data_IF_176573709767
#
_entry.id   IF_176573709767
#
_cell.length_a   1.000
_cell.length_b   1.000
_cell.length_c   1.000
_cell.angle_alpha   90.00
_cell.angle_beta   90.00
_cell.angle_gamma   90.00
#
_symmetry.space_group_name_H-M   'P 1'
#
loop_
_entity.id
_entity.type
_entity.pdbx_description
1 polymer ?
#
# COMPACT_ATOMS: atom_id res chain seq x y z
N UNK A 1 -5.10 2.83 7.08
CA UNK A 1 -6.42 3.69 8.33
C UNK A 1 -5.84 4.94 7.66
N UNK A 2 -4.95 5.82 7.78
CA UNK A 2 -4.68 7.01 7.31
C UNK A 2 -6.12 7.16 5.67
N UNK A 3 -5.91 6.66 5.07
CA UNK A 3 -6.91 6.82 3.75
C UNK A 3 -8.55 7.02 4.41
N UNK A 4 -8.98 5.99 5.10
CA UNK A 4 -10.03 5.57 5.75
C UNK A 4 -10.41 7.48 6.22
N UNK A 5 -9.61 7.71 7.14
CA UNK A 5 -9.67 8.94 7.87
C UNK A 5 -9.82 10.09 6.98
N UNK A 6 -9.29 10.22 6.17
CA UNK A 6 -9.36 11.10 4.60
C UNK A 6 -10.65 10.91 3.79
N UNK A 7 -10.93 9.60 4.04
CA UNK A 7 -12.02 9.38 3.41
C UNK A 7 -13.42 9.56 4.01
N UNK A 8 -13.63 9.75 5.43
CA UNK A 8 -14.44 10.07 6.78
C UNK A 8 -14.95 11.93 6.51
N UNK A 9 -13.27 12.24 6.57
CA UNK A 9 -13.53 13.85 6.94
C UNK A 9 -13.90 14.41 5.54
N UNK A 10 -13.13 14.07 4.53
CA UNK A 10 -13.10 14.99 3.26
C UNK A 10 -14.46 14.58 2.48
N UNK A 11 -14.98 13.22 3.02
CA UNK A 11 -16.63 12.73 2.61
C UNK A 11 -16.34 12.47 0.70
N UNK A 12 -15.11 12.30 0.34
CA UNK A 12 -14.92 12.26 -0.87
C UNK A 12 -14.84 10.35 -1.17
N UNK A 13 -14.70 10.56 -3.22
CA UNK A 13 -14.65 8.85 -3.60
C UNK A 13 -13.26 8.40 -3.35
N UNK A 14 -13.51 7.37 -3.79
CA UNK A 14 -11.67 6.72 -3.37
C UNK A 14 -11.83 5.39 -4.29
N UNK A 15 -10.59 5.37 -5.25
CA UNK A 15 -10.16 4.14 -6.12
C UNK A 15 -8.98 3.61 -5.18
N UNK A 16 -8.85 2.17 -5.18
CA UNK A 16 -8.03 1.28 -4.68
C UNK A 16 -7.30 0.12 -5.59
N UNK A 17 -6.43 0.56 -6.22
CA UNK A 17 -5.96 -0.61 -6.96
C UNK A 17 -5.03 -1.75 -6.36
N UNK A 18 -5.04 -2.88 -7.32
CA UNK A 18 -4.37 -4.30 -6.64
C UNK A 18 -4.02 -4.44 -7.48
N UNK A 19 -2.33 -4.17 -7.37
CA UNK A 19 -1.50 -4.42 -8.58
C UNK A 19 -0.98 -6.31 -8.87
N UNK A 20 -2.39 -6.95 -9.25
CA UNK A 20 -1.75 -8.28 -9.27
C UNK A 20 -1.60 -8.79 -10.43
N UNK A 21 -1.22 -8.06 -11.14
CA UNK A 21 -0.08 -8.31 -12.68
C UNK A 21 1.54 -8.11 -12.18
N UNK A 22 1.07 -6.85 -11.17
CA UNK A 22 2.83 -6.36 -10.84
C UNK A 22 3.68 -7.49 -10.28
N UNK A 23 2.69 -8.37 -9.02
CA UNK A 23 2.96 -9.21 -8.29
C UNK A 23 3.23 -10.39 -9.05
N UNK A 24 2.50 -10.55 -10.18
CA UNK A 24 2.91 -12.19 -10.95
C UNK A 24 4.29 -11.40 -11.63
N UNK A 25 4.26 -10.37 -12.18
CA UNK A 25 5.80 -9.95 -12.62
C UNK A 25 6.73 -9.66 -11.72
N UNK A 26 6.51 -9.50 -10.89
CA UNK A 26 8.12 -9.62 -9.86
C UNK A 26 7.91 -10.86 -9.05
N UNK A 27 7.08 -11.67 -8.85
CA UNK A 27 7.63 -13.01 -8.15
C UNK A 27 6.97 -13.63 -8.99
N UNK A 28 7.25 -15.04 -8.40
CA UNK A 28 7.23 -16.36 -9.13
C UNK A 28 6.17 -16.76 -8.59
N UNK A 29 4.95 -16.15 -9.74
CA UNK A 29 3.37 -16.42 -9.44
C UNK A 29 2.89 -16.83 -10.75
N UNK A 30 1.75 -17.73 -10.30
CA UNK A 30 0.66 -17.82 -11.43
C UNK A 30 -0.07 -16.77 -11.54
N UNK A 31 -0.41 -16.67 -12.72
CA UNK A 31 -1.82 -15.40 -12.47
C UNK A 31 -2.82 -15.49 -12.07
N UNK A 32 -3.44 -17.19 -11.77
CA UNK A 32 -4.64 -17.56 -11.05
C UNK A 32 -3.83 -16.95 -9.65
N UNK A 33 -2.95 -17.69 -9.11
CA UNK A 33 -2.59 -17.35 -7.62
C UNK A 33 -2.66 -15.60 -7.33
N UNK A 34 -2.20 -14.60 -8.48
CA UNK A 34 -1.98 -13.24 -8.13
C UNK A 34 -3.23 -12.81 -8.00
N UNK A 35 -4.52 -12.87 -8.73
CA UNK A 35 -5.85 -12.77 -8.77
C UNK A 35 -6.31 -13.16 -7.66
N UNK A 36 -5.98 -14.30 -6.97
CA UNK A 36 -6.20 -15.01 -5.65
C UNK A 36 -5.86 -14.07 -4.79
N UNK A 37 -5.17 -13.82 -4.72
CA UNK A 37 -4.41 -12.99 -3.72
C UNK A 37 -4.95 -11.54 -3.57
N UNK A 38 -4.98 -10.82 -4.89
CA UNK A 38 -6.06 -9.61 -5.16
C UNK A 38 -7.41 -9.78 -4.22
N UNK A 39 -7.61 -11.10 -4.94
CA UNK A 39 -9.27 -11.14 -3.96
C UNK A 39 -9.18 -11.34 -2.56
N UNK A 40 -8.10 -11.77 -2.02
CA UNK A 40 -7.91 -12.02 -0.03
C UNK A 40 -7.72 -11.26 0.32
N UNK A 41 -6.64 -9.98 -0.46
CA UNK A 41 -6.05 -8.85 0.14
C UNK A 41 -7.40 -7.54 -0.15
N UNK A 42 -8.89 -7.49 -1.33
CA UNK A 42 -9.57 -7.09 -0.90
C UNK A 42 -10.41 -7.15 0.28
N UNK A 43 -10.57 -8.15 0.86
CA UNK A 43 -11.53 -8.65 1.82
C UNK A 43 -10.59 -7.44 3.00
N UNK A 44 -9.34 -7.80 3.76
CA UNK A 44 -8.65 -6.99 4.49
C UNK A 44 -8.35 -5.60 4.55
N UNK A 45 -8.90 -5.12 2.95
CA UNK A 45 -9.00 -3.81 2.47
C UNK A 45 -10.31 -3.18 3.39
N UNK A 46 -11.43 -4.10 2.71
CA UNK A 46 -12.68 -3.66 2.88
C UNK A 46 -12.89 -3.67 4.49
N UNK A 47 -12.34 -4.75 5.14
CA UNK A 47 -12.45 -4.76 6.89
C UNK A 47 -11.99 -3.71 7.50
N UNK A 48 -11.19 -2.99 6.91
CA UNK A 48 -10.54 -1.70 7.56
C UNK A 48 -11.98 -0.49 7.61
N UNK A 49 -12.72 -0.60 6.86
CA UNK A 49 -14.31 -0.06 7.57
C UNK A 49 -14.83 0.88 6.03
N UNK A 50 -13.89 1.15 5.20
CA UNK A 50 -14.28 2.07 4.18
C UNK A 50 -16.03 2.20 3.44
N UNK A 51 -15.99 3.29 3.03
CA UNK A 51 -17.24 3.52 2.54
C UNK A 51 -17.68 2.79 1.13
N UNK A 52 -18.70 1.56 1.52
CA UNK A 52 -18.77 0.88 -0.04
C UNK A 52 -19.58 1.70 -1.62
N UNK A 53 -20.51 3.02 -0.64
CA UNK A 53 -21.06 3.75 -1.62
C UNK A 53 -20.10 4.58 -2.42
N UNK A 54 -19.04 5.10 -1.57
CA UNK A 54 -17.69 5.63 -2.55
C UNK A 54 -16.43 5.70 -2.43
N UNK A 55 -15.95 3.60 -2.34
CA UNK A 55 -15.10 2.90 -2.69
C UNK A 55 -15.33 2.11 -4.00
N UNK A 56 -14.31 2.41 -4.67
CA UNK A 56 -14.00 1.61 -5.90
C UNK A 56 -12.80 0.44 -5.61
N UNK A 57 -12.72 -0.70 -5.24
CA UNK A 57 -11.58 -1.12 -5.82
C UNK A 57 -11.15 -2.43 -6.41
N UNK A 58 -10.34 -2.34 -7.35
CA UNK A 58 -10.51 -2.96 -8.48
C UNK A 58 -8.76 -3.67 -8.87
N UNK A 59 -8.62 -4.63 -9.45
CA UNK A 59 -7.47 -5.66 -9.92
C UNK A 59 -7.35 -5.39 -11.43
N UNK A 60 -6.09 -5.50 -11.51
CA UNK A 60 -5.29 -4.82 -12.42
C UNK A 60 -5.90 -5.16 -14.05
N UNK A 61 -5.57 -6.95 -13.43
CA UNK A 61 -5.74 -8.12 -14.57
C UNK A 61 -7.23 -7.74 -14.81
N UNK A 62 -8.30 -7.24 -13.92
CA UNK A 62 -9.85 -6.99 -14.05
C UNK A 62 -9.99 -6.23 -14.82
N UNK A 63 -9.35 -4.41 -14.98
CA UNK A 63 -10.25 -3.75 -15.21
C UNK A 63 -9.10 -2.59 -16.25
N UNK A 64 -8.17 -3.64 -16.39
CA UNK A 64 -7.28 -2.49 -17.58
C UNK A 64 -8.02 -3.06 -18.98
N UNK A 65 -8.13 -2.02 -19.52
CA UNK A 65 -9.01 -2.11 -20.86
C UNK A 65 -9.59 -0.91 -20.87
N UNK A 66 -10.40 -0.65 -21.92
CA UNK A 66 -10.98 0.67 -22.31
C UNK A 66 -10.34 1.86 -22.00
N UNK A 67 -11.04 3.08 -21.36
CA UNK A 67 -10.25 4.52 -21.22
C UNK A 67 -9.04 4.22 -20.42
N UNK A 68 -9.09 3.05 -19.28
CA UNK A 68 -7.38 2.96 -18.39
C UNK A 68 -6.49 2.83 -19.02
N UNK A 69 -6.74 2.03 -20.29
CA UNK A 69 -5.75 1.43 -21.13
C UNK A 69 -5.21 2.67 -22.30
N UNK A 70 -5.94 3.26 -22.59
CA UNK A 70 -5.74 4.45 -23.34
C UNK A 70 -5.35 5.47 -22.37
N UNK A 71 -5.09 5.70 -21.33
CA UNK A 71 -4.41 7.11 -20.41
C UNK A 71 -3.38 6.01 -20.40
N UNK A 72 -2.85 4.69 -20.50
CA UNK A 72 -1.72 3.75 -20.34
C UNK A 72 -0.90 4.02 -21.57
N UNK A 73 -1.31 4.14 -22.61
CA UNK A 73 -0.66 4.43 -24.08
C UNK A 73 -0.34 5.98 -23.86
N UNK A 74 -0.85 7.03 -23.63
CA UNK A 74 -1.04 8.59 -23.49
C UNK A 74 0.47 8.24 -22.19
N UNK A 75 0.34 8.34 -21.45
CA UNK A 75 1.61 7.77 -20.22
C UNK A 75 2.88 7.65 -20.43
N UNK A 76 2.73 6.01 -21.13
CA UNK A 76 4.23 5.51 -21.95
C UNK A 76 3.96 6.24 -22.66
N UNK A 77 3.51 7.04 -23.70
CA UNK A 77 4.44 7.62 -24.73
C UNK A 77 5.21 8.65 -24.12
N UNK A 78 5.21 9.34 -23.08
CA UNK A 78 6.04 10.58 -22.39
C UNK A 78 6.95 10.07 -21.53
N UNK A 79 7.27 8.89 -21.69
CA UNK A 79 8.18 8.21 -20.91
C UNK A 79 8.91 7.27 -21.56
N UNK A 80 10.79 7.38 -21.57
CA UNK A 80 11.37 7.00 -21.96
C UNK A 80 12.04 5.90 -21.23
N UNK A 81 12.96 4.90 -22.11
CA UNK A 81 13.43 3.78 -21.03
C UNK A 81 14.26 4.66 -20.54
N UNK A 82 15.02 5.15 -20.79
CA UNK A 82 16.10 5.77 -20.05
C UNK A 82 15.69 6.78 -18.90
N UNK A 83 14.68 7.46 -19.04
CA UNK A 83 13.72 7.57 -17.60
C UNK A 83 13.10 6.68 -16.73
N UNK A 84 13.11 5.42 -17.22
CA UNK A 84 12.66 4.32 -16.26
C UNK A 84 14.06 3.73 -15.63
N UNK A 85 15.28 3.64 -16.18
CA UNK A 85 16.41 3.15 -15.46
C UNK A 85 16.69 4.09 -14.42
N UNK A 86 16.54 5.44 -14.59
CA UNK A 86 16.70 6.35 -13.30
C UNK A 86 15.99 6.60 -12.59
N UNK A 87 14.63 5.98 -12.61
CA UNK A 87 13.68 6.26 -11.36
C UNK A 87 13.93 4.87 -10.27
N UNK A 88 13.76 3.89 -11.34
CA UNK A 88 13.56 2.46 -11.02
C UNK A 88 14.58 1.68 -10.67
N UNK A 89 15.50 2.12 -11.65
CA UNK A 89 16.95 1.47 -11.75
C UNK A 89 16.62 -0.18 -12.60
N UNK A 90 16.09 -0.38 -13.81
CA UNK A 90 15.71 -1.19 -14.25
C UNK A 90 17.17 -1.37 -15.51
N UNK A 91 17.28 -2.81 -16.22
CA UNK A 91 18.53 -2.90 -16.59
C UNK A 91 18.14 -3.66 -17.94
N UNK A 92 18.78 -4.21 -18.80
CA UNK A 92 18.24 -4.22 -20.22
C UNK A 92 17.87 -6.05 -19.93
N UNK A 93 18.10 -6.65 -18.89
CA UNK A 93 17.60 -7.87 -18.42
C UNK A 93 16.33 -7.95 -18.04
N UNK A 94 15.76 -6.76 -17.51
CA UNK A 94 14.33 -6.89 -17.01
C UNK A 94 13.62 -7.29 -18.10
N UNK A 95 12.71 -8.34 -17.70
CA UNK A 95 11.76 -8.34 -19.10
C UNK A 95 10.56 -6.82 -19.25
N UNK A 96 9.87 -6.89 -20.49
CA UNK A 96 9.44 -5.95 -20.97
C UNK A 96 8.22 -5.86 -20.16
N UNK A 97 7.53 -6.44 -19.47
CA UNK A 97 6.31 -6.53 -18.36
C UNK A 97 6.71 -5.54 -17.33
N UNK A 98 7.86 -5.58 -16.69
CA UNK A 98 8.46 -4.45 -15.79
C UNK A 98 8.95 -2.80 -16.39
N UNK A 99 9.11 -3.58 -17.24
CA UNK A 99 9.98 -2.00 -18.06
C UNK A 99 8.28 -1.12 -18.07
N UNK A 100 7.19 -1.44 -18.56
CA UNK A 100 6.07 -1.22 -19.08
C UNK A 100 5.43 -1.20 -18.02
N UNK A 101 5.17 -1.32 -16.57
CA UNK A 101 4.49 -1.19 -15.34
C UNK A 101 4.25 0.15 -15.06
N UNK A 102 5.56 0.61 -14.93
CA UNK A 102 4.51 2.31 -14.26
C UNK A 102 3.71 2.75 -15.03
N UNK A 103 3.19 3.32 -16.17
CA UNK A 103 2.24 3.52 -16.18
C UNK A 103 0.57 3.10 -16.02
N UNK A 104 0.55 1.65 -15.81
CA UNK A 104 -0.41 0.94 -15.17
C UNK A 104 -0.34 1.42 -13.56
N UNK A 105 0.14 1.83 -12.99
CA UNK A 105 -0.07 2.11 -11.65
C UNK A 105 0.06 4.12 -11.59
N UNK A 106 0.54 4.46 -12.77
CA UNK A 106 0.02 5.97 -12.81
C UNK A 106 -1.21 6.65 -13.04
N UNK A 107 -1.90 5.57 -14.34
CA UNK A 107 -3.42 6.01 -14.58
C UNK A 107 -4.43 5.99 -13.56
N UNK A 108 -4.36 5.98 -12.19
CA UNK A 108 -5.27 5.68 -11.28
C UNK A 108 -5.65 7.18 -10.67
N UNK A 109 -4.58 7.54 -11.25
CA UNK A 109 -4.28 9.42 -10.49
C UNK A 109 -5.23 10.60 -11.53
N UNK A 110 -5.68 9.97 -12.72
CA UNK A 110 -6.80 10.51 -13.94
C UNK A 110 -7.83 10.08 -13.60
N UNK A 111 -8.82 10.99 -13.16
CA UNK A 111 -10.37 10.80 -13.26
C UNK A 111 -11.00 10.07 -14.76
N UNK A 112 -10.37 10.33 -16.41
CA UNK A 112 -11.06 9.58 -17.30
C UNK A 112 -10.61 8.29 -17.26
N UNK A 113 -9.56 7.40 -16.53
CA UNK A 113 -9.84 6.13 -16.25
C UNK A 113 -10.36 5.78 -15.31
N UNK A 114 -11.86 6.03 -15.45
CA UNK A 114 -12.57 5.48 -14.59
C UNK A 114 -14.01 6.75 -14.94
N UNK A 115 -14.21 6.19 -16.02
CA UNK A 115 -15.57 6.99 -16.89
C UNK A 115 -16.76 6.92 -16.52
N UNK A 116 -16.85 5.81 -16.10
CA UNK A 116 -18.27 5.05 -14.78
C UNK A 116 -18.28 5.62 -13.78
N UNK A 117 -17.17 6.29 -12.75
CA UNK A 117 -17.21 6.96 -11.86
C UNK A 117 -17.03 8.49 -11.58
N UNK A 118 -16.17 9.04 -12.90
CA UNK A 118 -16.38 10.33 -12.84
C UNK A 118 -16.64 10.73 -14.60
N UNK A 119 -17.88 10.61 -14.48
CA UNK A 119 -17.88 11.48 -16.43
C UNK A 119 -17.99 12.97 -16.66
N UNK A 120 -17.74 13.31 -17.38
CA UNK A 120 -17.32 14.28 -17.95
C UNK A 120 -16.62 14.94 -16.72
N UNK A 121 -15.51 14.50 -15.80
CA UNK A 121 -14.80 15.23 -14.92
C UNK A 121 -13.58 14.71 -14.98
N UNK A 122 -13.17 15.30 -16.31
CA UNK A 122 -11.19 15.24 -16.52
C UNK A 122 -10.53 15.59 -15.69
N UNK A 123 -10.58 16.96 -14.94
CA UNK A 123 -9.85 18.01 -14.77
C UNK A 123 -10.13 17.73 -12.53
N UNK A 124 -10.96 16.58 -12.39
CA UNK A 124 -10.28 16.25 -10.46
C UNK A 124 -9.13 16.25 -10.20
N UNK A 125 -9.03 16.54 -9.69
CA UNK A 125 -7.67 16.57 -8.43
C UNK A 125 -7.85 15.07 -7.81
N UNK A 126 -6.75 14.70 -7.88
CA UNK A 126 -6.34 13.31 -7.07
C UNK A 126 -5.17 13.63 -5.85
N UNK A 127 -5.57 12.99 -4.83
CA UNK A 127 -4.86 12.65 -3.75
C UNK A 127 -3.85 11.42 -3.57
N UNK A 128 -3.30 11.34 -3.25
CA UNK A 128 -2.60 9.74 -3.29
C UNK A 128 -1.92 9.87 -1.94
N UNK A 129 -2.52 8.87 -0.74
CA UNK A 129 -1.99 8.58 0.77
C UNK A 129 -0.98 7.45 0.12
N UNK A 130 -0.01 7.19 0.38
CA UNK A 130 1.09 6.03 0.31
C UNK A 130 2.53 6.63 1.66
N UNK A 131 2.94 4.82 1.17
CA UNK A 131 4.91 5.23 1.67
C UNK A 131 5.06 5.77 0.92
N UNK A 132 6.47 6.37 1.32
CA UNK A 132 7.50 7.12 0.42
C UNK A 132 7.96 6.88 -0.22
N UNK A 133 8.28 4.93 -0.02
CA UNK A 133 8.59 4.09 -1.30
C UNK A 133 7.96 4.28 -2.44
N UNK A 134 6.84 4.68 -2.68
CA UNK A 134 5.91 4.90 -3.91
C UNK A 134 5.97 6.57 -4.61
N UNK A 135 6.69 7.31 -3.90
CA UNK A 135 7.02 8.36 -4.55
C UNK A 135 7.68 8.55 -6.22
N UNK A 136 8.54 7.73 -6.18
CA UNK A 136 9.27 7.13 -7.86
C UNK A 136 8.08 7.42 -8.88
N UNK A 137 7.45 6.57 -8.65
CA UNK A 137 6.00 6.64 -9.73
C UNK A 137 5.04 7.87 -9.48
N UNK A 138 4.64 8.56 -8.73
CA UNK A 138 4.27 9.93 -8.60
C UNK A 138 4.87 10.75 -8.66
N UNK A 139 5.89 10.90 -8.84
CA UNK A 139 7.04 11.87 -8.94
C UNK A 139 7.22 11.56 -10.66
N UNK A 140 6.92 10.62 -11.03
CA UNK A 140 7.02 10.45 -12.54
C UNK A 140 5.50 10.83 -13.24
N UNK A 141 4.60 10.40 -12.61
CA UNK A 141 2.92 11.14 -12.99
C UNK A 141 2.91 12.18 -12.99
N UNK A 142 3.61 13.23 -12.25
CA UNK A 142 3.35 14.60 -11.88
C UNK A 142 4.37 15.46 -12.84
N UNK A 143 5.68 15.07 -13.94
CA UNK A 143 5.94 14.99 -14.89
C UNK A 143 5.36 14.66 -16.22
N UNK A 144 4.73 14.09 -16.08
CA UNK A 144 3.73 13.50 -17.08
C UNK A 144 2.52 14.24 -17.38
N UNK A 145 1.63 14.83 -16.10
CA UNK A 145 0.47 14.86 -15.91
C UNK A 145 -0.10 16.27 -17.35
N UNK A 146 1.18 17.05 -16.72
CA UNK A 146 0.93 18.66 -18.03
C UNK A 146 0.70 18.53 -19.39
N UNK A 147 1.73 17.18 -19.36
CA UNK A 147 1.79 17.16 -21.15
C UNK A 147 0.53 16.23 -22.02
N UNK A 148 -0.13 15.62 -21.06
CA UNK A 148 -1.34 14.78 -21.17
C UNK A 148 -2.60 16.02 -21.31
N UNK A 149 -2.54 17.18 -20.65
CA UNK A 149 -3.60 18.17 -20.16
C UNK A 149 -4.35 17.83 -18.77
N UNK A 150 -3.76 16.75 -18.03
CA UNK A 150 -4.06 16.26 -16.77
C UNK A 150 -3.67 17.25 -15.75
N UNK A 151 -4.53 17.49 -14.22
CA UNK A 151 -3.87 17.94 -13.44
C UNK A 151 -3.08 16.96 -12.67
N UNK A 152 -2.00 17.72 -12.09
CA UNK A 152 -1.16 16.56 -11.13
C UNK A 152 -1.51 16.30 -10.33
N UNK A 153 -1.45 14.91 -9.42
CA UNK A 153 -1.82 14.58 -8.25
C UNK A 153 -1.14 14.97 -7.12
N UNK A 154 -2.13 15.31 -5.91
CA UNK A 154 -0.99 15.71 -4.79
C UNK A 154 -0.70 14.30 -3.99
N UNK A 155 0.53 14.26 -2.89
CA UNK A 155 0.58 13.21 -2.42
C UNK A 155 0.39 13.53 -0.59
N UNK A 156 0.31 12.25 0.20
CA UNK A 156 0.41 12.64 1.41
C UNK A 156 1.47 10.98 1.87
N UNK A 157 3.14 11.46 2.69
CA UNK A 157 3.99 10.28 2.13
C UNK A 157 3.70 10.13 4.01
N UNK A 158 3.61 8.28 4.26
CA UNK A 158 4.28 8.09 5.14
C UNK A 158 5.32 8.06 5.75
N UNK A 159 6.19 7.87 6.42
CA UNK A 159 6.91 6.78 7.31
C UNK A 159 6.84 5.55 7.08
N UNK A 160 8.04 4.59 6.86
CA UNK A 160 8.06 3.37 6.73
C UNK A 160 7.22 3.13 8.07
N UNK A 161 6.87 1.42 8.82
CA UNK A 161 6.92 0.62 9.63
C UNK A 161 8.17 0.50 9.72
N UNK A 162 8.91 0.14 11.02
CA UNK A 162 10.10 -0.67 11.22
C UNK A 162 9.22 -2.05 11.65
N UNK A 163 10.30 -2.85 10.92
CA UNK A 163 10.41 -4.37 11.50
C UNK A 163 10.18 -4.68 13.20
N UNK A 164 10.34 -5.69 13.39
CA UNK A 164 10.26 -6.13 14.80
C UNK A 164 11.61 -6.23 15.40
N UNK A 165 12.72 -5.91 14.41
CA UNK A 165 14.19 -6.69 15.03
C UNK A 165 14.89 -5.57 15.21
N UNK A 166 14.37 -4.19 14.95
CA UNK A 166 15.28 -2.79 15.00
C UNK A 166 15.35 -2.14 13.61
N UNK A 167 15.64 -1.06 13.83
CA UNK A 167 15.82 0.20 12.98
C UNK A 167 16.31 -0.04 10.83
N UNK A 168 17.02 -1.25 11.01
CA UNK A 168 17.82 -1.52 9.71
C UNK A 168 17.11 -2.29 8.92
N UNK A 169 15.42 -2.65 9.18
CA UNK A 169 14.66 -3.35 8.65
C UNK A 169 13.37 -2.64 8.20
N UNK A 170 12.58 -3.21 7.06
CA UNK A 170 10.92 -3.00 6.66
C UNK A 170 10.75 -3.85 7.27
N UNK A 171 9.23 -3.93 7.65
CA UNK A 171 8.41 -5.18 8.22
C UNK A 171 7.90 -5.78 6.71
N UNK A 172 8.34 -7.15 6.07
CA UNK A 172 8.38 -7.67 5.08
C UNK A 172 7.45 -8.74 5.45
N UNK A 173 6.30 -9.45 4.55
CA UNK A 173 5.79 -10.99 4.72
C UNK A 173 6.92 -11.72 4.63
N UNK A 174 8.34 -11.12 3.74
CA UNK A 174 9.26 -12.37 3.14
C UNK A 174 10.34 -12.65 4.70
N UNK A 175 10.19 -12.31 5.59
CA UNK A 175 10.59 -12.43 6.93
C UNK A 175 9.14 -12.67 8.25
N UNK A 176 8.75 -14.03 7.88
CA UNK A 176 7.67 -14.00 9.22
C UNK A 176 7.74 -13.94 10.67
N UNK A 177 9.10 -13.63 11.13
CA UNK A 177 9.35 -13.19 12.69
C UNK A 177 9.94 -11.48 12.48
N UNK A 178 9.87 -11.09 11.41
CA UNK A 178 10.04 -9.51 10.82
C UNK A 178 8.53 -8.58 11.34
N UNK A 179 7.48 -9.43 11.18
CA UNK A 179 6.08 -8.87 11.31
C UNK A 179 5.22 -9.23 12.21
N UNK A 180 3.93 -8.63 12.47
CA UNK A 180 2.84 -9.03 12.84
C UNK A 180 1.96 -8.88 11.68
N UNK A 181 1.15 -10.39 11.43
CA UNK A 181 0.28 -10.54 11.02
C UNK A 181 -0.96 -10.32 11.28
N UNK A 182 -2.10 -10.34 10.78
CA UNK A 182 -3.47 -9.58 10.47
C UNK A 182 -3.76 -11.07 11.15
N UNK A 183 -3.64 -12.11 11.16
CA UNK A 183 -4.02 -13.54 10.87
C UNK A 183 -3.01 -13.84 12.21
N UNK A 184 -2.17 -13.94 13.16
CA UNK A 184 -1.79 -14.16 14.16
C UNK A 184 -2.63 -13.80 15.30
N UNK A 185 -2.34 -15.45 15.73
CA UNK A 185 -3.31 -14.84 17.28
C UNK A 185 -2.72 -14.42 18.50
N UNK A 186 -3.33 -13.96 19.23
CA UNK A 186 -3.23 -13.28 20.42
C UNK A 186 -2.02 -13.59 21.21
N UNK A 187 -1.59 -14.82 21.25
CA UNK A 187 -0.45 -16.01 21.29
C UNK A 187 0.57 -15.67 20.72
N UNK A 188 0.30 -15.48 19.33
CA UNK A 188 1.10 -15.50 18.34
C UNK A 188 2.03 -13.69 18.33
N UNK A 189 1.00 -13.01 18.76
CA UNK A 189 1.23 -11.40 18.63
C UNK A 189 2.40 -11.50 20.13
N UNK A 190 1.32 -11.90 21.28
CA UNK A 190 2.48 -11.70 22.45
C UNK A 190 4.03 -12.18 22.05
N UNK A 191 3.86 -13.60 21.47
CA UNK A 191 5.23 -14.56 21.49
C UNK A 191 6.31 -13.23 20.75
N UNK A 192 5.57 -12.81 19.44
CA UNK A 192 6.61 -11.94 18.87
C UNK A 192 7.09 -10.68 19.39
N UNK A 193 6.24 -10.45 19.55
CA UNK A 193 6.61 -9.00 20.39
C UNK A 193 7.35 -9.21 21.82
N UNK A 194 7.26 -9.85 22.50
CA UNK A 194 8.35 -10.54 23.64
C UNK A 194 9.87 -10.76 23.06
N UNK A 195 9.90 -11.55 22.05
CA UNK A 195 11.31 -12.27 21.20
C UNK A 195 11.65 -11.71 20.39
N UNK A 196 11.42 -10.75 19.93
CA UNK A 196 11.78 -10.39 18.73
C UNK A 196 11.77 -8.58 18.53
N UNK A 197 10.66 -7.84 19.22
CA UNK A 197 10.67 -6.57 19.56
C UNK A 197 12.07 -5.71 19.75
N UNK A 198 12.20 -5.51 19.19
CA UNK A 198 13.89 -5.00 19.65
C UNK A 198 12.90 -3.18 20.74
N UNK A 199 14.11 -3.98 22.05
CA UNK A 199 14.05 -3.35 23.27
C UNK A 199 15.27 -2.46 23.60
N UNK A 200 14.68 -0.93 23.46
CA UNK A 200 15.14 -0.01 23.84
C UNK A 200 15.55 0.33 25.79
N UNK A 201 15.28 -0.83 26.00
CA UNK A 201 15.67 -0.86 27.70
C UNK A 201 16.99 -1.54 27.46
N UNK A 202 17.70 -1.18 29.02
CA UNK A 202 18.72 -1.85 29.34
C UNK A 202 19.11 -3.37 29.72
N UNK A 203 19.88 -4.14 29.47
CA UNK A 203 19.90 -5.36 30.16
C UNK A 203 19.90 -6.40 31.36
N UNK A 204 19.75 -4.87 32.42
CA UNK A 204 19.49 -5.10 33.38
C UNK A 204 18.48 -4.30 34.13
N UNK A 205 17.70 -4.66 35.29
CA UNK A 205 16.48 -3.34 36.31
C UNK A 205 17.62 -2.32 36.90
N UNK A 206 18.46 -2.71 37.50
CA UNK A 206 19.51 -2.17 37.83
C UNK A 206 19.73 -0.96 36.37
N UNK A 207 20.45 -1.18 35.62
CA UNK A 207 20.67 -0.35 34.55
C UNK A 207 19.78 0.59 34.15
N UNK A 208 18.26 -0.24 33.81
CA UNK A 208 17.29 0.74 32.93
C UNK A 208 16.83 1.35 34.16
N UNK A 209 16.55 1.34 35.58
CA UNK A 209 16.43 2.56 36.60
C UNK A 209 17.46 3.35 36.36
N UNK A 210 18.48 3.24 36.70
CA UNK A 210 20.22 4.43 36.10
C UNK A 210 19.66 5.24 35.06
N UNK A 211 19.76 4.60 33.83
CA UNK A 211 20.00 5.22 32.40
C UNK A 211 18.57 5.14 31.98
N UNK A 212 17.64 4.97 32.46
CA UNK A 212 16.48 4.85 31.48
C UNK A 212 16.23 3.75 30.36
N UNK A 213 15.55 3.99 29.31
CA UNK A 213 15.07 3.52 28.32
C UNK A 213 15.38 4.75 27.00
N UNK A 214 16.12 4.16 26.05
CA UNK A 214 16.47 4.45 24.90
C UNK A 214 14.89 4.98 24.15
N UNK A 215 13.98 5.60 23.82
CA UNK A 215 12.91 5.72 23.34
C UNK A 215 13.12 6.20 21.71
N UNK A 216 14.24 6.47 21.16
CA UNK A 216 14.51 6.49 19.79
C UNK A 216 14.63 5.13 19.09
N UNK A 217 15.30 4.27 19.94
CA UNK A 217 15.60 2.84 19.09
C UNK A 217 14.74 1.73 20.16
N UNK A 218 13.51 2.56 20.60
CA UNK A 218 12.16 1.23 20.89
C UNK A 218 11.40 0.77 20.55
N UNK A 219 11.12 -0.57 19.39
CA UNK A 219 10.11 -0.68 18.41
C UNK A 219 8.64 -1.20 19.54
N UNK A 220 9.04 -1.74 20.71
CA UNK A 220 7.99 -1.86 21.59
C UNK A 220 7.17 -0.44 22.32
N UNK A 221 7.45 0.67 21.40
CA UNK A 221 6.82 1.79 21.56
C UNK A 221 5.55 2.15 20.90
N UNK A 222 5.95 1.60 19.62
CA UNK A 222 4.96 1.82 18.36
C UNK A 222 4.50 0.73 18.09
N UNK A 223 4.50 -0.47 18.56
CA UNK A 223 3.78 -1.39 18.70
C UNK A 223 2.30 -1.33 19.39
N UNK A 224 2.35 -0.62 20.45
CA UNK A 224 0.89 -0.60 21.30
C UNK A 224 0.00 0.80 20.45
N UNK A 225 0.67 1.42 19.60
CA UNK A 225 -0.07 2.45 18.68
C UNK A 225 -0.92 1.25 17.57
N UNK A 226 -0.37 0.45 16.74
CA UNK A 226 -0.51 -0.60 16.15
C UNK A 226 -1.74 -1.24 16.41
N UNK A 227 -1.43 -2.00 17.72
CA UNK A 227 -2.52 -2.61 18.49
C UNK A 227 -3.49 -2.28 18.61
N UNK A 228 -3.63 -0.97 19.00
CA UNK A 228 -4.86 0.43 19.21
C UNK A 228 -5.10 0.45 18.13
N UNK A 229 -4.65 0.59 17.08
CA UNK A 229 -5.45 0.51 15.53
C UNK A 229 -6.19 -0.43 15.77
N UNK A 230 -5.53 -1.86 15.63
CA UNK A 230 -6.29 -2.91 15.08
C UNK A 230 -6.57 -3.74 16.41
N UNK A 231 -7.68 -2.86 16.69
CA UNK A 231 -8.43 -3.14 17.74
C UNK A 231 -9.84 -4.22 18.08
N UNK A 232 -10.00 -4.50 18.96
CA UNK A 232 -11.57 -5.52 18.80
C UNK A 232 -12.20 -5.39 17.61
N UNK A 233 -12.64 -4.08 17.50
CA UNK A 233 -13.65 -3.28 16.46
C UNK A 233 -13.24 -3.78 15.27
N UNK A 234 -11.86 -3.74 14.60
CA UNK A 234 -10.98 -4.64 13.58
C UNK A 234 -11.64 -6.14 13.48
N UNK A 235 -11.03 -7.04 14.32
CA UNK A 235 -11.41 -8.47 14.40
C UNK A 235 -12.57 -8.86 14.47
N UNK A 236 -13.43 -8.37 15.28
CA UNK A 236 -15.10 -8.25 15.73
C UNK A 236 -15.90 -7.47 14.52
N UNK A 237 -15.35 -7.01 13.30
CA UNK A 237 -16.08 -6.58 12.20
C UNK A 237 -15.58 -7.44 11.11
N UNK A 238 -14.70 -8.22 11.30
CA UNK A 238 -13.79 -8.94 10.27
C UNK A 238 -14.36 -10.61 10.59
N UNK A 239 -14.59 -10.40 11.42
CA UNK A 239 -15.41 -12.08 12.06
C UNK A 239 -17.25 -11.69 11.89
N UNK A 240 -17.59 -10.64 11.63
CA UNK A 240 -18.92 -10.72 11.21
C UNK A 240 -19.22 -10.43 10.38
N UNK A 241 -18.21 -10.12 9.32
CA UNK A 241 -18.74 -9.93 7.95
C UNK A 241 -18.48 -11.60 7.45
N UNK A 242 -17.15 -12.31 7.93
CA UNK A 242 -17.09 -13.77 7.35
C UNK A 242 -17.81 -15.17 8.16
N UNK A 243 -18.50 -14.79 9.56
CA UNK A 243 -19.20 -16.20 9.90
C UNK A 243 -20.67 -15.66 10.11
N UNK A 244 -21.72 -14.93 9.40
CA UNK A 244 -22.87 -14.39 9.28
C UNK A 244 -23.25 -15.13 7.75
N UNK A 245 -22.50 -15.97 6.79
CA UNK A 245 -22.89 -16.60 5.80
C UNK A 245 -22.64 -18.58 6.09
N UNK A 246 -22.39 -18.96 6.28
CA UNK A 246 -22.82 -20.44 6.70
C UNK A 246 -23.88 -21.24 7.46
#
# INVERSE_FOLDING_TARGET
>A
MFTKYLQDAFKVPLVIQLTDDEKCMWKNLSVEESKMLAHENAKDIIACGFDITRTFIFSDFNYVGGAFYENMVKVAKCITFNKVVGIFGFTQEDHIGKISFPPVQEVPSFPSSFPHLFPGKDQLRCLIPCAIDQDPYFRMTRDVAPRIGYQKPALIESSFFSALQGETGRMSASDPNSAIYVTDSSKDIKNKVNRYAFSGGQDSIENHRKYGANLETEESRDTPWCMKMMTPYFLERWRSIFYHRY
#
